data_IF_002299512532
#
_entry.id   IF_002299512532
#
_cell.length_a   1.000
_cell.length_b   1.000
_cell.length_c   1.000
_cell.angle_alpha   90.00
_cell.angle_beta   90.00
_cell.angle_gamma   90.00
#
_symmetry.space_group_name_H-M   'P 1'
#
loop_
_entity.id
_entity.type
_entity.pdbx_description
1 polymer ?
#
# COMPACT_ATOMS: atom_id res chain seq x y z
N UNK A 1 14.55 21.31 11.48
CA UNK A 1 13.23 22.37 11.63
C UNK A 1 12.17 21.98 10.82
N UNK A 2 12.19 22.47 9.67
CA UNK A 2 11.16 21.63 8.68
C UNK A 2 10.18 20.74 9.14
N UNK A 3 11.11 19.65 8.82
CA UNK A 3 10.82 18.42 8.84
C UNK A 3 9.52 18.07 9.94
N UNK A 4 10.40 18.48 11.34
CA UNK A 4 10.03 18.49 12.65
C UNK A 4 8.26 18.95 12.33
N UNK A 5 8.01 20.01 11.89
CA UNK A 5 6.96 20.67 11.37
C UNK A 5 5.22 19.82 10.89
N UNK A 6 6.34 19.56 9.39
CA UNK A 6 5.51 18.43 8.62
C UNK A 6 4.71 17.24 9.60
N UNK A 7 5.64 16.44 10.17
CA UNK A 7 5.17 15.55 10.85
C UNK A 7 3.85 15.74 11.60
N UNK A 8 3.29 16.44 12.50
CA UNK A 8 2.22 16.47 13.31
C UNK A 8 1.26 16.86 12.16
N UNK A 9 1.41 17.79 11.22
CA UNK A 9 0.76 17.95 10.40
C UNK A 9 0.38 16.74 9.63
N UNK A 10 0.97 16.33 9.11
CA UNK A 10 0.79 14.56 8.78
C UNK A 10 -0.04 14.11 9.74
N UNK A 11 0.32 13.38 11.07
CA UNK A 11 -0.53 13.01 11.68
C UNK A 11 -2.03 13.83 11.78
N UNK A 12 -2.32 14.93 11.88
CA UNK A 12 -3.56 15.96 12.05
C UNK A 12 -4.49 15.38 10.80
N UNK A 13 -3.61 15.69 9.69
CA UNK A 13 -4.33 15.02 8.50
C UNK A 13 -5.05 13.80 8.21
N UNK A 14 -3.63 13.35 9.12
CA UNK A 14 -4.56 11.45 8.72
C UNK A 14 -5.79 11.15 9.96
N UNK A 15 -5.56 12.09 11.21
CA UNK A 15 -6.90 11.77 12.33
C UNK A 15 -8.06 12.88 11.82
N UNK A 16 -7.88 13.79 10.65
CA UNK A 16 -8.98 14.36 10.27
C UNK A 16 -9.93 13.73 8.90
N UNK A 17 -8.93 12.68 8.27
CA UNK A 17 -10.12 11.79 7.94
C UNK A 17 -10.54 10.64 8.34
N UNK A 18 -10.49 10.26 9.55
CA UNK A 18 -11.18 9.96 10.28
C UNK A 18 -12.94 10.14 10.65
N UNK A 19 -12.89 11.64 10.43
CA UNK A 19 -14.22 11.90 10.46
C UNK A 19 -15.07 12.19 9.59
N UNK A 20 -14.85 11.77 8.40
CA UNK A 20 -15.76 11.26 7.14
C UNK A 20 -15.92 10.10 7.45
N UNK A 21 -15.45 9.27 7.73
CA UNK A 21 -15.91 7.54 8.69
C UNK A 21 -16.48 7.58 9.67
N UNK A 22 -16.74 8.73 10.68
CA UNK A 22 -17.57 8.70 12.09
C UNK A 22 -18.65 9.66 11.45
N UNK A 23 -18.77 10.38 10.55
CA UNK A 23 -19.99 10.75 10.11
C UNK A 23 -20.47 9.76 9.33
N UNK A 24 -20.40 9.58 8.72
CA UNK A 24 -20.55 7.87 7.19
C UNK A 24 -21.42 7.13 8.65
N UNK A 25 -20.77 6.78 9.88
CA UNK A 25 -20.99 6.01 10.82
C UNK A 25 -22.35 6.25 11.29
N UNK A 26 -22.33 7.63 12.23
CA UNK A 26 -23.65 8.00 12.83
C UNK A 26 -24.42 8.14 11.66
N UNK A 27 -24.25 9.00 10.86
CA UNK A 27 -25.13 9.03 9.49
C UNK A 27 -26.45 7.74 9.73
N UNK A 28 -25.58 6.62 9.21
CA UNK A 28 -26.19 5.14 8.82
C UNK A 28 -26.49 4.84 10.23
N UNK A 29 -26.74 5.07 11.16
CA UNK A 29 -26.67 4.38 12.48
C UNK A 29 -28.19 5.36 12.94
N UNK A 30 -28.59 6.74 12.62
CA UNK A 30 -29.88 7.48 12.40
C UNK A 30 -30.56 7.06 11.23
N UNK A 31 -30.49 6.23 10.25
CA UNK A 31 -31.44 6.23 9.58
C UNK A 31 -32.06 4.59 9.70
N UNK A 32 -31.42 3.72 10.46
CA UNK A 32 -31.41 2.53 11.05
C UNK A 32 -31.96 2.62 12.48
N UNK A 33 -32.62 2.04 12.67
CA UNK A 33 -33.25 1.17 14.36
C UNK A 33 -31.82 1.01 14.76
N UNK A 34 -31.76 1.58 16.56
CA UNK A 34 -30.61 1.37 16.86
C UNK A 34 -30.04 0.27 17.37
N UNK A 35 -30.62 -1.01 17.40
CA UNK A 35 -30.49 -2.05 16.80
C UNK A 35 -29.97 -3.16 15.43
N UNK A 36 -30.12 -2.06 14.69
CA UNK A 36 -29.24 -2.46 13.03
C UNK A 36 -28.19 -1.86 12.82
N UNK A 37 -27.97 -0.39 13.34
CA UNK A 37 -26.75 0.53 13.45
C UNK A 37 -25.24 -0.61 13.69
N UNK A 38 -25.37 -1.49 14.04
CA UNK A 38 -23.67 -2.63 14.19
C UNK A 38 -23.70 -2.86 12.54
N UNK A 39 -24.80 -3.77 12.00
CA UNK A 39 -24.13 -3.85 10.08
C UNK A 39 -23.46 -3.31 9.38
N UNK A 40 -23.42 -1.71 9.88
CA UNK A 40 -22.68 -0.93 8.84
C UNK A 40 -21.72 -0.33 9.93
N UNK A 41 -20.94 -0.95 10.91
CA UNK A 41 -19.68 -0.36 10.96
C UNK A 41 -18.39 -0.92 10.62
N UNK A 42 -18.59 -1.95 9.89
CA UNK A 42 -17.24 -2.24 8.82
C UNK A 42 -17.46 -1.43 7.38
N UNK A 43 -18.42 -0.77 7.00
CA UNK A 43 -18.52 0.73 6.11
C UNK A 43 -17.25 1.99 6.55
N UNK A 44 -17.53 1.85 7.62
CA UNK A 44 -16.64 3.10 8.09
C UNK A 44 -15.43 2.91 7.83
N UNK A 45 -14.54 1.64 7.63
CA UNK A 45 -13.06 1.38 7.47
C UNK A 45 -13.22 2.23 5.71
N UNK A 46 -13.65 1.23 5.00
CA UNK A 46 -13.09 1.81 3.77
C UNK A 46 -13.42 2.98 3.46
N UNK A 47 -14.96 3.67 4.18
CA UNK A 47 -15.17 5.23 3.67
C UNK A 47 -13.79 6.08 4.56
N UNK A 48 -13.15 5.61 5.16
CA UNK A 48 -11.88 6.04 5.93
C UNK A 48 -10.21 5.93 4.78
N UNK A 49 -10.53 4.54 3.84
CA UNK A 49 -9.44 3.89 3.45
C UNK A 49 -9.21 5.21 1.90
N UNK A 50 -10.79 4.89 1.49
CA UNK A 50 -10.69 6.42 0.48
C UNK A 50 -10.95 7.79 0.63
N UNK A 51 -11.09 8.48 1.81
CA UNK A 51 -11.03 9.58 2.72
C UNK A 51 -9.05 9.95 2.57
N UNK A 52 -8.92 8.72 2.83
CA UNK A 52 -7.04 9.43 3.19
C UNK A 52 -6.51 9.10 1.53
N UNK A 53 -6.93 7.74 0.78
CA UNK A 53 -6.18 8.21 -0.68
C UNK A 53 -6.61 9.50 -0.91
N UNK A 54 -8.06 10.31 -1.35
CA UNK A 54 -7.97 11.40 -1.54
C UNK A 54 -7.26 12.62 -1.44
N UNK A 55 -7.03 12.77 0.13
CA UNK A 55 -5.83 13.54 0.70
C UNK A 55 -4.71 13.24 0.38
N UNK A 56 -4.18 11.71 0.36
CA UNK A 56 -3.28 11.64 -0.14
C UNK A 56 -2.83 12.59 -1.58
N UNK A 57 -3.78 11.85 -2.50
CA UNK A 57 -3.24 12.42 -3.99
C UNK A 57 -3.85 14.16 -4.25
N UNK A 58 -4.42 14.51 -2.87
CA UNK A 58 -4.35 16.00 -3.25
C UNK A 58 -3.29 16.86 -2.83
N UNK A 59 -2.74 16.25 -1.33
CA UNK A 59 -1.62 16.72 -0.88
C UNK A 59 -0.66 16.60 -1.79
N UNK A 60 -0.07 15.30 -2.60
CA UNK A 60 0.70 15.39 -4.18
C UNK A 60 0.47 16.25 -4.68
N UNK A 61 -0.49 16.52 -5.12
CA UNK A 61 -0.53 17.42 -6.25
C UNK A 61 -0.61 19.05 -5.78
N UNK A 62 -1.01 19.23 -4.57
CA UNK A 62 -0.61 20.73 -3.97
C UNK A 62 1.33 21.11 -3.27
N UNK A 63 1.60 20.03 -2.92
CA UNK A 63 2.88 20.27 -2.18
C UNK A 63 3.70 20.25 -3.64
N UNK A 64 3.66 18.98 -4.21
CA UNK A 64 5.12 19.22 -5.48
C UNK A 64 4.70 18.66 -6.80
N UNK A 65 3.51 18.84 -7.08
CA UNK A 65 2.61 18.70 -8.39
C UNK A 65 3.24 17.52 -9.15
N UNK A 66 4.16 17.75 -10.12
CA UNK A 66 4.73 16.88 -11.21
C UNK A 66 6.10 16.77 -10.94
N UNK A 67 6.38 15.63 -10.91
CA UNK A 67 8.04 15.18 -10.36
C UNK A 67 8.62 15.20 -11.86
N UNK A 68 9.75 15.47 -12.04
CA UNK A 68 10.32 16.02 -13.41
C UNK A 68 11.89 15.20 -13.18
N UNK A 69 12.17 15.35 -14.52
CA UNK A 69 13.97 14.43 -14.73
C UNK A 69 14.73 15.75 -14.02
N UNK A 70 15.21 15.69 -12.91
CA UNK A 70 16.20 16.79 -11.78
C UNK A 70 16.68 16.17 -10.84
N UNK A 71 17.92 16.76 -10.37
CA UNK A 71 19.16 17.11 -9.88
C UNK A 71 18.64 17.76 -8.52
N UNK A 72 17.78 17.23 -7.33
CA UNK A 72 17.73 18.14 -6.24
C UNK A 72 18.67 18.48 -5.29
N UNK A 73 18.92 19.17 -5.13
CA UNK A 73 19.76 19.41 -3.37
C UNK A 73 19.58 19.19 -2.15
N UNK A 74 19.92 18.25 -1.16
CA UNK A 74 18.80 17.79 0.07
C UNK A 74 18.51 19.05 0.82
N UNK A 75 19.59 19.99 1.01
CA UNK A 75 19.21 21.22 1.59
C UNK A 75 17.83 22.27 0.81
N UNK A 76 17.39 21.98 -0.11
CA UNK A 76 16.60 22.48 -0.70
C UNK A 76 15.04 22.16 0.14
N UNK A 77 14.21 23.40 -0.61
CA UNK A 77 12.76 23.17 0.05
C UNK A 77 11.79 22.09 -0.85
N UNK A 78 12.33 21.76 -2.40
CA UNK A 78 12.06 20.89 -2.98
C UNK A 78 12.29 19.43 -2.48
N UNK A 79 13.52 19.11 -1.57
CA UNK A 79 13.50 18.11 -0.71
C UNK A 79 12.54 17.72 -0.02
N UNK A 80 12.39 18.70 1.00
CA UNK A 80 11.35 18.85 1.99
C UNK A 80 9.99 17.99 1.70
N UNK A 81 9.66 18.94 0.59
CA UNK A 81 8.21 18.77 -0.29
C UNK A 81 8.39 17.04 -0.70
N UNK A 82 8.99 16.26 -1.51
CA UNK A 82 9.44 15.53 -1.49
C UNK A 82 9.67 14.52 -0.75
N UNK A 83 9.63 14.70 0.46
CA UNK A 83 10.24 14.32 1.75
C UNK A 83 9.00 13.94 2.48
N UNK A 84 7.90 14.80 2.38
CA UNK A 84 6.49 14.85 3.30
C UNK A 84 5.81 13.75 2.48
N UNK A 85 5.88 14.05 1.01
CA UNK A 85 4.69 12.97 0.28
C UNK A 85 5.32 11.38 0.42
N UNK A 86 6.83 11.21 0.56
CA UNK A 86 7.58 10.22 0.62
C UNK A 86 6.89 9.53 2.15
N UNK A 87 6.72 10.18 3.05
CA UNK A 87 6.31 9.85 4.56
C UNK A 87 4.82 9.54 4.52
N UNK A 88 3.89 10.59 4.29
CA UNK A 88 2.81 10.14 3.80
C UNK A 88 2.16 8.91 2.88
N UNK A 89 3.07 8.90 1.56
CA UNK A 89 2.86 7.31 0.90
C UNK A 89 3.11 6.27 1.53
N UNK A 90 4.20 6.47 2.23
CA UNK A 90 4.62 5.29 3.77
C UNK A 90 3.41 5.07 4.72
N UNK A 91 2.71 5.84 4.98
CA UNK A 91 1.53 5.71 5.89
C UNK A 91 0.51 4.99 4.78
N UNK A 92 0.14 5.53 4.09
CA UNK A 92 -0.61 5.42 2.96
C UNK A 92 -0.55 3.29 2.83
N UNK A 93 0.39 3.26 2.58
CA UNK A 93 0.92 1.76 2.22
C UNK A 93 0.57 0.91 3.06
N UNK A 94 0.83 1.39 4.18
CA UNK A 94 0.58 0.65 5.86
C UNK A 94 -0.38 0.56 6.23
N UNK A 95 -1.44 1.06 5.63
CA UNK A 95 -2.82 1.35 6.52
C UNK A 95 -3.82 0.61 5.34
N UNK A 96 -3.31 1.14 3.58
CA UNK A 96 -4.26 0.74 2.68
C UNK A 96 -3.70 0.09 1.55
N UNK A 97 -2.37 0.35 1.44
CA UNK A 97 -1.69 -0.60 -0.18
C UNK A 97 -1.74 -2.02 0.45
N UNK A 98 -1.28 -2.13 1.43
CA UNK A 98 -1.75 -4.17 1.78
C UNK A 98 -2.72 -4.72 1.14
N UNK A 99 -3.73 -3.62 1.02
CA UNK A 99 -5.09 -4.58 0.87
C UNK A 99 -5.61 -4.48 -0.52
N UNK A 100 -4.81 -3.29 -1.28
CA UNK A 100 -5.24 -3.22 -2.33
C UNK A 100 -4.08 -3.41 -3.66
N UNK A 101 -3.07 -4.04 -3.15
CA UNK A 101 -1.96 -4.37 -3.64
C UNK A 101 -2.41 -5.34 -5.03
N UNK A 102 -1.88 -5.83 -5.72
CA UNK A 102 -2.27 -7.25 -7.05
C UNK A 102 -3.73 -6.40 -8.08
N UNK A 103 -4.12 -5.13 -7.10
CA UNK A 103 -5.62 -4.90 -7.55
C UNK A 103 -5.93 -3.70 -8.75
N UNK A 104 -6.72 -3.51 -9.61
CA UNK A 104 -6.89 -2.63 -9.95
C UNK A 104 -6.77 -1.53 -9.81
N UNK A 105 -7.63 -1.08 -8.42
CA UNK A 105 -7.83 0.03 -7.60
C UNK A 105 -5.90 0.54 -7.20
N UNK A 106 -5.38 0.02 -7.48
CA UNK A 106 -3.73 0.40 -7.57
C UNK A 106 -3.53 0.77 -8.78
N UNK A 107 -3.91 0.58 -9.51
CA UNK A 107 -3.26 1.00 -11.09
C UNK A 107 -4.38 2.85 -10.95
N UNK A 108 -5.95 2.37 -11.04
CA UNK A 108 -6.60 3.55 -10.43
C UNK A 108 -5.78 4.43 -9.62
N UNK A 109 -5.34 4.25 -8.44
CA UNK A 109 -4.70 5.49 -7.32
C UNK A 109 -3.43 5.79 -8.59
N UNK A 110 -2.54 5.06 -8.40
CA UNK A 110 -0.89 5.23 -9.39
C UNK A 110 -1.19 6.13 -10.69
N UNK A 111 -2.41 5.93 -11.33
CA UNK A 111 -2.79 6.91 -12.51
C UNK A 111 -3.38 8.03 -11.94
N UNK A 112 -4.56 8.53 -10.78
CA UNK A 112 -4.64 9.70 -10.01
C UNK A 112 -3.00 10.09 -9.59
N UNK A 113 -2.44 9.35 -9.16
CA UNK A 113 -1.37 10.15 -9.09
C UNK A 113 -0.25 10.54 -10.14
N UNK A 114 -0.58 10.32 -10.99
CA UNK A 114 0.05 10.88 -12.42
C UNK A 114 1.26 10.45 -12.94
N UNK A 115 1.03 9.25 -12.74
CA UNK A 115 1.46 7.47 -13.62
C UNK A 115 1.05 7.25 -14.61
N UNK A 116 1.93 6.72 -15.65
CA UNK A 116 1.02 6.12 -16.98
C UNK A 116 1.52 4.67 -16.70
N UNK A 117 0.07 4.23 -16.08
CA UNK A 117 0.24 2.84 -15.65
C UNK A 117 -1.05 2.25 -16.56
N UNK A 118 -0.98 1.23 -17.26
CA UNK A 118 -2.17 0.02 -17.68
C UNK A 118 -2.74 -0.42 -16.88
N UNK A 119 -4.26 0.02 -17.07
CA UNK A 119 -4.91 -1.06 -16.18
C UNK A 119 -4.64 -2.77 -16.18
N UNK A 120 -3.98 -3.23 -17.04
CA UNK A 120 -3.65 -4.42 -16.74
C UNK A 120 -2.12 -4.90 -15.99
N UNK A 121 -1.22 -3.72 -15.73
CA UNK A 121 0.05 -4.19 -14.88
C UNK A 121 -0.69 -4.45 -13.71
N UNK A 122 -0.04 -5.40 -13.25
CA UNK A 122 0.06 -6.18 -11.69
C UNK A 122 1.03 -5.64 -10.87
N UNK A 123 0.57 -5.20 -9.88
CA UNK A 123 1.86 -4.76 -9.01
C UNK A 123 1.57 -5.62 -7.86
N UNK A 124 2.70 -6.01 -7.37
CA UNK A 124 2.83 -6.81 -6.07
C UNK A 124 4.00 -5.69 -5.14
N UNK A 125 4.25 -4.81 -5.71
CA UNK A 125 5.18 -3.88 -4.79
C UNK A 125 4.74 -2.09 -5.29
N UNK A 126 5.59 -1.80 -5.17
CA UNK A 126 5.21 0.28 -4.49
C UNK A 126 5.79 0.74 -5.55
N UNK A 127 5.25 1.54 -6.22
CA UNK A 127 5.80 3.04 -6.80
C UNK A 127 6.09 4.52 -6.07
N UNK A 128 7.11 5.16 -6.86
CA UNK A 128 7.45 5.96 -6.00
C UNK A 128 7.69 7.04 -7.49
N UNK A 129 7.91 8.27 -6.59
CA UNK A 129 8.02 9.35 -8.35
C UNK A 129 6.64 9.27 -9.24
N UNK A 130 5.67 8.98 -9.06
CA UNK A 130 4.59 8.03 -10.47
C UNK A 130 4.74 8.92 -11.24
N UNK A 131 4.39 10.00 -11.48
CA UNK A 131 4.67 10.97 -12.97
C UNK A 131 5.90 10.50 -13.92
N UNK A 132 7.00 9.68 -13.28
CA UNK A 132 8.65 9.25 -13.65
C UNK A 132 7.93 8.08 -14.57
N UNK A 133 7.10 7.58 -13.56
CA UNK A 133 6.62 5.84 -14.18
C UNK A 133 5.78 5.51 -15.09
N UNK A 134 6.21 5.23 -16.53
CA UNK A 134 5.35 4.37 -17.70
C UNK A 134 5.79 2.69 -17.40
N UNK A 135 4.19 2.25 -17.49
CA UNK A 135 4.25 0.68 -17.53
C UNK A 135 3.35 0.55 -18.33
N UNK A 136 3.28 -0.65 -19.32
CA UNK A 136 2.59 -1.19 -20.57
C UNK A 136 1.77 -2.09 -20.15
N UNK A 137 1.48 -2.41 -20.82
CA UNK A 137 0.22 -3.50 -20.87
C UNK A 137 0.63 -4.86 -20.47
N UNK A 138 0.23 -5.67 -19.12
CA UNK A 138 0.64 -6.85 -18.91
C UNK A 138 1.84 -6.68 -18.07
N UNK A 139 2.23 -5.67 -18.11
CA UNK A 139 3.45 -5.38 -17.29
C UNK A 139 3.16 -6.31 -15.93
N UNK A 140 4.35 -7.33 -15.41
CA UNK A 140 4.06 -7.34 -13.87
C UNK A 140 5.39 -7.07 -12.97
N UNK A 141 5.38 -6.11 -11.78
CA UNK A 141 6.30 -5.39 -11.28
C UNK A 141 6.43 -6.20 -9.69
N UNK A 142 6.95 -7.00 -9.61
CA UNK A 142 6.88 -7.91 -8.10
C UNK A 142 7.96 -7.19 -6.98
N UNK A 143 8.60 -6.14 -7.01
CA UNK A 143 8.93 -5.53 -6.60
C UNK A 143 8.87 -3.60 -6.20
N UNK A 144 9.31 -3.13 -5.16
CA UNK A 144 8.95 -1.37 -5.34
C UNK A 144 9.57 -0.90 -6.59
N UNK A 145 9.39 0.26 -7.02
CA UNK A 145 9.64 0.94 -8.03
C UNK A 145 10.13 2.44 -7.03
N UNK A 146 11.36 2.46 -7.34
CA UNK A 146 11.75 4.34 -7.41
C UNK A 146 12.60 4.78 -8.12
N UNK A 147 12.37 5.85 -8.93
CA UNK A 147 12.86 6.55 -9.62
C UNK A 147 13.98 7.60 -9.15
N UNK A 148 14.43 7.19 -7.82
CA UNK A 148 15.24 8.14 -6.95
C UNK A 148 16.62 7.68 -6.96
N UNK A 149 17.54 8.27 -6.32
CA UNK A 149 18.71 7.72 -6.41
C UNK A 149 19.26 8.94 -5.21
N UNK A 150 19.64 8.67 -4.41
CA UNK A 150 20.71 9.71 -3.54
C UNK A 150 22.47 9.38 -3.51
N UNK A 151 22.74 10.71 -4.60
CA UNK A 151 24.09 10.97 -4.79
C UNK A 151 25.04 11.25 -3.81
N UNK A 152 26.77 10.47 -4.24
CA UNK A 152 27.61 10.60 -3.59
C UNK A 152 27.90 11.86 -2.68
N UNK A 153 28.08 12.09 -1.02
CA UNK A 153 28.45 13.01 -0.89
C UNK A 153 29.77 13.59 -1.39
N UNK A 154 30.19 14.61 -1.79
CA UNK A 154 31.66 14.82 -2.49
C UNK A 154 31.87 15.74 -1.78
N UNK A 155 33.24 15.97 -1.37
CA UNK A 155 33.94 17.29 -0.47
C UNK A 155 33.25 18.49 -0.75
N UNK A 156 32.81 19.08 -1.82
CA UNK A 156 32.90 20.27 -2.43
C UNK A 156 31.63 20.52 -2.38
N UNK A 157 30.80 19.25 -2.15
CA UNK A 157 29.47 19.92 -2.39
C UNK A 157 28.71 20.33 -1.26
N UNK A 158 27.27 21.84 -1.10
CA UNK A 158 27.05 22.00 -0.29
C UNK A 158 26.56 20.47 0.87
N UNK A 159 26.14 19.42 -0.31
CA UNK A 159 25.20 18.39 0.39
C UNK A 159 25.27 16.93 -0.91
N UNK A 160 24.43 15.91 0.06
CA UNK A 160 24.35 15.20 -1.02
C UNK A 160 23.40 15.38 -1.89
N UNK A 161 23.03 15.11 -3.40
CA UNK A 161 22.14 15.27 -4.06
C UNK A 161 21.07 14.34 -4.32
N UNK A 162 20.32 14.44 -4.75
CA UNK A 162 18.49 13.43 -4.74
C UNK A 162 18.65 13.81 -6.24
N UNK A 163 18.77 12.48 -6.95
CA UNK A 163 18.39 12.58 -8.81
C UNK A 163 17.03 11.60 -8.93
N UNK A 164 16.59 12.18 -9.68
CA UNK A 164 15.06 11.84 -10.21
C UNK A 164 15.67 11.28 -11.69
N UNK A 165 15.11 9.84 -11.95
CA UNK A 165 15.35 9.95 -13.43
C UNK A 165 13.65 8.80 -13.61
N UNK A 166 13.14 8.73 -15.05
CA UNK A 166 12.40 7.92 -15.27
C UNK A 166 12.72 6.73 -15.18
N UNK A 167 11.26 5.69 -15.11
CA UNK A 167 11.53 4.45 -15.33
C UNK A 167 10.52 3.84 -16.66
N UNK A 168 10.81 3.06 -17.57
CA UNK A 168 9.88 3.15 -18.54
C UNK A 168 9.62 1.10 -18.07
N UNK A 169 8.78 0.60 -18.34
CA UNK A 169 8.49 -0.77 -18.70
C UNK A 169 7.38 -1.10 -19.94
N UNK A 170 8.13 -1.80 -20.46
CA UNK A 170 6.91 -2.26 -21.92
C UNK A 170 6.52 -2.95 -21.90
N UNK A 171 5.61 -3.58 -23.20
CA UNK A 171 4.33 -4.60 -22.60
C UNK A 171 4.82 -6.14 -22.42
N UNK A 172 4.08 -6.69 -21.76
CA UNK A 172 4.86 -7.84 -20.96
C UNK A 172 6.01 -7.81 -20.37
N UNK A 173 6.59 -6.73 -20.20
CA UNK A 173 7.41 -6.88 -19.02
C UNK A 173 7.43 -7.84 -17.90
N UNK A 174 8.40 -8.20 -17.35
CA UNK A 174 8.44 -8.62 -16.20
C UNK A 174 9.07 -8.30 -15.16
N UNK A 175 9.54 -7.48 -14.06
CA UNK A 175 10.37 -7.14 -13.15
C UNK A 175 10.26 -8.08 -11.57
N UNK A 176 11.14 -8.64 -11.62
CA UNK A 176 11.38 -9.21 -9.99
C UNK A 176 11.98 -8.75 -9.10
N UNK A 177 12.30 -8.00 -9.38
CA UNK A 177 13.46 -7.44 -8.53
C UNK A 177 13.53 -5.24 -8.20
N UNK A 178 14.39 -5.18 -7.59
CA UNK A 178 14.21 -3.51 -8.00
C UNK A 178 15.16 -2.94 -8.75
N UNK A 179 14.88 -2.13 -9.81
CA UNK A 179 15.31 -1.53 -10.83
C UNK A 179 16.18 -0.23 -10.00
N UNK A 180 17.27 -0.01 -10.98
CA UNK A 180 17.81 1.57 -10.67
C UNK A 180 17.17 2.67 -11.52
N UNK A 181 17.18 3.89 -10.88
CA UNK A 181 16.64 5.24 -11.99
C UNK A 181 16.55 4.81 -13.31
N UNK A 182 15.96 5.43 -14.19
CA UNK A 182 16.86 5.84 -15.66
C UNK A 182 16.70 4.54 -16.53
N UNK A 183 16.15 3.46 -15.69
CA UNK A 183 16.23 2.08 -16.67
C UNK A 183 14.99 2.17 -17.70
N UNK A 184 15.11 1.94 -18.73
CA UNK A 184 14.24 1.25 -19.77
C UNK A 184 13.81 -0.56 -19.93
N UNK A 185 13.53 -0.75 -19.45
CA UNK A 185 12.65 -2.46 -19.89
C UNK A 185 12.05 -2.57 -21.11
N UNK A 186 12.49 -3.63 -22.24
CA UNK A 186 11.89 -3.13 -23.58
C UNK A 186 10.58 -4.23 -23.64
N UNK A 187 9.79 -4.51 -24.43
CA UNK A 187 8.68 -5.53 -24.55
C UNK A 187 8.74 -7.19 -24.14
N UNK A 188 8.22 -7.23 -23.19
CA UNK A 188 8.48 -8.94 -23.31
C UNK A 188 10.04 -9.28 -22.61
N UNK A 189 10.50 -8.17 -21.84
CA UNK A 189 11.79 -8.35 -20.98
C UNK A 189 11.56 -9.00 -20.28
N UNK A 190 12.55 -9.78 -18.85
CA UNK A 190 12.54 -10.62 -17.90
C UNK A 190 13.42 -10.31 -17.10
N UNK A 191 13.21 -9.24 -15.69
CA UNK A 191 14.48 -9.02 -14.73
C UNK A 191 14.34 -9.64 -14.07
N UNK A 192 15.37 -10.92 -13.66
CA UNK A 192 14.98 -11.95 -12.55
C UNK A 192 15.23 -11.26 -11.22
N UNK A 193 14.87 -12.10 -10.51
CA UNK A 193 14.99 -12.02 -9.03
C UNK A 193 16.76 -11.63 -8.60
N UNK A 194 17.15 -11.19 -7.92
CA UNK A 194 18.47 -10.95 -6.80
C UNK A 194 19.28 -9.91 -8.43
N UNK A 195 18.81 -9.34 -9.51
CA UNK A 195 19.36 -8.71 -10.45
C UNK A 195 19.72 -7.10 -10.29
N UNK A 196 20.22 -6.35 -10.66
CA UNK A 196 20.68 -5.15 -10.93
C UNK A 196 21.07 -4.64 -11.91
N UNK A 197 19.88 -4.09 -12.51
CA UNK A 197 20.15 -3.30 -13.82
C UNK A 197 20.77 -1.70 -13.45
N UNK A 198 21.65 -1.54 -14.20
CA UNK A 198 22.55 -0.16 -13.74
C UNK A 198 21.97 1.39 -13.96
N UNK A 199 22.03 1.97 -13.31
CA UNK A 199 21.45 3.39 -13.58
C UNK A 199 21.51 3.99 -14.74
N UNK A 200 20.40 4.03 -15.70
CA UNK A 200 19.88 4.80 -17.19
C UNK A 200 20.24 3.32 -18.10
N UNK A 201 20.23 2.17 -17.77
CA UNK A 201 20.05 0.75 -18.47
C UNK A 201 19.44 0.40 -19.20
N UNK A 202 19.75 -0.16 -20.15
CA UNK A 202 18.66 -0.38 -21.33
C UNK A 202 18.49 -1.61 -21.51
N UNK A 203 17.37 -2.43 -21.14
CA UNK A 203 17.02 -3.76 -21.36
C UNK A 203 16.60 -4.07 -22.55
N UNK A 204 16.98 -4.69 -23.64
CA UNK A 204 16.09 -4.91 -25.18
C UNK A 204 15.47 -6.23 -24.99
N UNK A 205 14.28 -5.71 -25.58
CA UNK A 205 12.84 -6.49 -25.89
C UNK A 205 13.32 -7.84 -25.91
N UNK A 206 12.34 -8.68 -25.12
CA UNK A 206 12.39 -10.41 -25.44
C UNK A 206 13.61 -10.70 -24.91
N UNK A 207 14.35 -9.82 -23.51
CA UNK A 207 15.17 -10.71 -23.33
C UNK A 207 15.11 -11.01 -21.36
N UNK A 208 15.98 -11.85 -21.33
CA UNK A 208 16.07 -12.09 -19.76
C UNK A 208 17.40 -11.93 -19.34
N UNK A 209 17.21 -11.01 -17.91
CA UNK A 209 18.42 -10.82 -17.59
C UNK A 209 18.55 -11.10 -16.19
N UNK A 210 19.52 -11.45 -15.77
CA UNK A 210 19.97 -11.35 -14.32
C UNK A 210 21.50 -11.62 -14.09
N UNK A 211 21.85 -11.47 -12.04
CA UNK A 211 22.98 -11.24 -11.79
C UNK A 211 23.41 -9.63 -11.62
N UNK A 212 24.19 -9.36 -10.69
CA UNK A 212 24.44 -7.97 -9.95
C UNK A 212 26.22 -7.71 -10.28
N UNK A 213 26.66 -7.06 -11.39
CA UNK A 213 25.51 -6.42 -12.26
C UNK A 213 24.96 -7.18 -13.39
N UNK A 214 23.56 -6.82 -13.64
CA UNK A 214 23.11 -7.85 -14.74
C UNK A 214 23.33 -8.29 -15.50
N UNK A 215 23.52 -9.22 -16.12
CA UNK A 215 23.63 -9.83 -17.99
C UNK A 215 22.51 -10.05 -18.31
N UNK A 216 22.99 -10.52 -20.19
CA UNK A 216 21.94 -11.11 -20.82
C UNK A 216 21.98 -12.17 -20.49
N UNK A 217 20.97 -12.54 -20.25
CA UNK A 217 21.03 -14.74 -20.05
C UNK A 217 21.17 -15.47 -20.99
N UNK A 218 19.60 -15.25 -21.67
CA UNK A 218 18.78 -15.93 -22.67
C UNK A 218 17.81 -14.53 -23.41
N UNK A 219 18.07 -14.59 -24.88
CA UNK A 219 16.72 -13.98 -25.93
C UNK A 219 15.36 -15.13 -25.42
N UNK A 220 14.44 -14.64 -24.40
CA UNK A 220 13.41 -15.17 -23.70
C UNK A 220 12.38 -15.58 -24.98
N UNK A 221 12.01 -16.95 -25.15
CA UNK A 221 11.01 -16.85 -26.30
C UNK A 221 9.92 -16.11 -25.71
N UNK A 222 8.98 -15.98 -26.61
CA UNK A 222 7.67 -15.55 -26.42
C UNK A 222 6.75 -15.79 -25.76
N UNK A 223 6.79 -14.99 -24.72
CA UNK A 223 5.88 -15.89 -22.89
C UNK A 223 4.78 -17.21 -24.41
N UNK A 224 4.49 -17.93 -24.20
CA UNK A 224 3.69 -19.07 -24.13
C UNK A 224 2.61 -19.10 -24.17
N UNK A 225 2.73 -18.03 -23.08
CA UNK A 225 1.06 -17.57 -22.73
C UNK A 225 0.83 -15.61 -22.15
N UNK A 226 1.03 -15.04 -23.20
CA UNK A 226 0.72 -13.68 -23.27
C UNK A 226 -0.55 -13.88 -23.14
N UNK A 227 -1.35 -14.30 -21.85
CA UNK A 227 -2.35 -14.33 -21.33
C UNK A 227 -3.10 -12.97 -21.79
N UNK A 228 -4.36 -13.20 -22.30
CA UNK A 228 -4.78 -12.31 -23.39
C UNK A 228 -5.37 -11.54 -22.09
N UNK A 229 -5.28 -10.29 -21.68
CA UNK A 229 -5.91 -9.50 -20.49
C UNK A 229 -7.52 -9.31 -20.54
N UNK A 230 -8.19 -9.76 -20.21
CA UNK A 230 -9.70 -9.69 -19.83
C UNK A 230 -9.43 -8.54 -18.60
N UNK A 231 -9.61 -7.33 -19.19
CA UNK A 231 -9.80 -6.67 -18.06
C UNK A 231 -10.80 -6.68 -17.20
N UNK A 232 -11.70 -7.10 -17.84
CA UNK A 232 -13.17 -7.35 -16.85
C UNK A 232 -13.09 -8.41 -15.93
N UNK A 233 -12.20 -9.59 -15.98
CA UNK A 233 -11.95 -10.43 -15.18
C UNK A 233 -10.76 -9.80 -13.98
N UNK A 234 -10.22 -8.74 -14.46
CA UNK A 234 -9.45 -8.49 -13.62
C UNK A 234 -10.24 -7.32 -12.58
N UNK A 235 -10.84 -6.92 -12.89
CA UNK A 235 -12.19 -5.97 -12.31
C UNK A 235 -12.60 -6.56 -11.06
N UNK A 236 -13.25 -7.80 -11.77
CA UNK A 236 -14.06 -9.06 -10.47
C UNK A 236 -13.09 -9.55 -9.60
N UNK A 237 -12.05 -9.69 -10.30
CA UNK A 237 -11.00 -10.49 -8.96
C UNK A 237 -11.26 -9.23 -8.14
N UNK A 238 -10.32 -7.83 -8.51
CA UNK A 238 -10.47 -6.63 -7.46
C UNK A 238 -11.85 -7.03 -6.35
N UNK A 239 -12.67 -6.79 -7.17
CA UNK A 239 -14.48 -6.42 -6.44
C UNK A 239 -14.13 -7.75 -5.19
N UNK A 240 -14.05 -9.13 -5.91
CA UNK A 240 -13.71 -9.91 -5.09
C UNK A 240 -13.27 -10.26 -3.43
N UNK A 241 -11.88 -9.52 -3.80
CA UNK A 241 -10.72 -9.07 -2.90
C UNK A 241 -11.54 -7.79 -2.09
N UNK A 242 -11.75 -6.49 -2.73
CA UNK A 242 -12.73 -5.84 -1.65
C UNK A 242 -13.63 -6.55 -0.80
N UNK A 243 -14.51 -7.62 -1.61
CA UNK A 243 -15.76 -7.60 -1.49
C UNK A 243 -15.20 -8.78 0.26
N UNK A 244 -14.63 -9.39 0.04
CA UNK A 244 -13.65 -10.46 0.86
C UNK A 244 -13.26 -9.67 2.21
N UNK A 245 -12.73 -8.66 1.93
CA UNK A 245 -12.16 -7.95 2.87
C UNK A 245 -13.14 -6.89 3.81
N UNK A 246 -14.22 -6.57 3.23
CA UNK A 246 -15.65 -6.13 4.03
C UNK A 246 -16.34 -7.32 4.57
N UNK A 247 -15.97 -8.83 4.05
CA UNK A 247 -17.00 -9.90 4.98
C UNK A 247 -14.94 -9.98 6.07
N UNK A 248 -14.56 -10.15 6.00
CA UNK A 248 -13.49 -10.25 7.34
C UNK A 248 -13.46 -9.31 8.64
N UNK A 249 -14.09 -8.03 7.76
CA UNK A 249 -14.22 -6.94 8.55
C UNK A 249 -15.30 -7.04 9.36
N UNK A 250 -16.51 -7.49 8.98
CA UNK A 250 -17.36 -7.78 9.61
C UNK A 250 -17.44 -8.94 10.78
N UNK A 251 -16.81 -9.81 10.84
CA UNK A 251 -16.33 -10.88 11.57
C UNK A 251 -15.66 -10.45 12.63
N UNK A 252 -14.88 -9.77 12.42
CA UNK A 252 -13.87 -9.06 13.15
C UNK A 252 -14.38 -7.79 14.19
N UNK A 253 -15.23 -7.24 13.75
CA UNK A 253 -16.35 -6.40 14.38
C UNK A 253 -17.68 -7.15 15.14
N UNK A 254 -17.79 -8.24 14.95
CA UNK A 254 -18.50 -9.63 15.44
C UNK A 254 -18.12 -10.22 16.70
N UNK A 255 -17.09 -10.27 16.73
CA UNK A 255 -16.23 -10.89 17.40
C UNK A 255 -16.18 -9.98 18.74
N UNK A 256 -15.35 -8.61 18.20
CA UNK A 256 -14.75 -7.40 19.63
C UNK A 256 -16.27 -7.05 20.06
N UNK A 257 -17.51 -6.83 19.51
CA UNK A 257 -18.64 -7.07 19.97
C UNK A 257 -19.15 -8.13 20.70
N UNK A 258 -19.10 -9.23 20.50
CA UNK A 258 -19.29 -10.20 21.23
C UNK A 258 -18.38 -10.53 22.81
N UNK A 259 -17.25 -10.22 22.71
CA UNK A 259 -16.14 -9.65 23.64
C UNK A 259 -16.85 -8.65 24.49
N UNK A 260 -17.33 -7.09 24.02
CA UNK A 260 -17.99 -6.24 25.06
C UNK A 260 -19.42 -7.21 25.79
N UNK A 261 -19.65 -7.37 25.08
CA UNK A 261 -20.98 -8.16 25.54
C UNK A 261 -21.15 -9.33 26.32
N UNK A 262 -19.82 -10.06 26.45
CA UNK A 262 -19.72 -11.39 27.58
C UNK A 262 -19.01 -9.88 29.06
N UNK A 263 -18.23 -9.00 28.36
CA UNK A 263 -17.73 -8.12 29.60
C UNK A 263 -19.17 -7.78 30.36
N UNK A 264 -19.77 -6.99 29.80
CA UNK A 264 -20.77 -6.34 30.61
C UNK A 264 -21.89 -7.18 30.80
N UNK A 265 -22.42 -8.49 30.66
CA UNK A 265 -22.62 -9.36 31.22
C UNK A 265 -21.98 -10.19 31.82
N UNK A 266 -21.21 -10.19 32.30
CA UNK A 266 -19.79 -11.08 33.16
C UNK A 266 -20.72 -11.28 34.39
N UNK A 267 -21.54 -10.93 35.14
CA UNK A 267 -22.22 -10.99 36.55
C UNK A 267 -23.36 -11.90 36.42
N UNK A 268 -23.73 -11.47 35.43
CA UNK A 268 -24.66 -12.61 35.05
C UNK A 268 -24.35 -14.14 34.66
N UNK A 269 -23.45 -14.24 33.72
CA UNK A 269 -22.49 -15.10 33.49
C UNK A 269 -22.32 -16.00 34.43
N UNK A 270 -21.32 -15.12 35.53
CA UNK A 270 -20.97 -15.91 36.71
C UNK A 270 -21.98 -16.47 37.31
N UNK A 271 -22.54 -15.96 37.35
CA UNK A 271 -24.02 -16.36 38.37
C UNK A 271 -24.73 -17.59 37.62
N UNK A 272 -24.92 -17.94 36.14
CA UNK A 272 -25.08 -19.10 35.38
C UNK A 272 -24.55 -20.21 35.58
N UNK A 273 -23.02 -19.79 35.33
CA UNK A 273 -22.12 -20.97 35.23
C UNK A 273 -21.76 -21.29 36.97
N UNK A 274 -22.42 -21.04 37.70
CA UNK A 274 -22.00 -21.04 39.51
C UNK A 274 -23.48 -21.89 39.75
N UNK A 275 -24.36 -21.66 39.00
CA UNK A 275 -25.78 -22.25 38.91
C UNK A 275 -25.84 -23.54 38.35
N UNK A 276 -25.06 -23.44 37.15
CA UNK A 276 -24.99 -24.67 36.16
C UNK A 276 -23.96 -25.53 36.29
N UNK A 277 -22.38 -25.17 36.77
CA UNK A 277 -21.65 -26.21 37.45
C UNK A 277 -21.17 -25.67 39.03
N UNK A 278 -22.15 -26.23 39.82
CA UNK A 278 -21.63 -26.10 41.24
C UNK A 278 -20.26 -26.54 41.42
N UNK A 279 -19.19 -26.03 41.51
CA UNK A 279 -17.89 -26.29 41.71
C UNK A 279 -18.02 -26.23 43.43
N UNK A 280 -18.17 -27.85 43.47
CA UNK A 280 -18.04 -28.51 45.08
C UNK A 280 -16.79 -28.34 45.67
N UNK A 281 -15.73 -27.51 45.15
CA UNK A 281 -13.79 -27.56 45.30
C UNK A 281 -13.86 -27.07 46.88
N UNK A 282 -14.19 -28.04 48.15
CA UNK A 282 -13.48 -27.62 48.83
C UNK A 282 -12.42 -27.96 48.77
N UNK A 283 -11.25 -26.98 48.68
CA UNK A 283 -9.73 -27.12 48.97
C UNK A 283 -10.04 -27.07 51.00
N UNK A 284 -9.71 -28.80 51.46
CA UNK A 284 -9.14 -28.95 52.69
C UNK A 284 -7.44 -29.05 52.26
N UNK A 285 -7.45 -28.23 53.11
CA UNK A 285 -5.32 -28.47 52.87
C UNK A 285 -5.24 -29.64 53.92
N UNK A 286 -4.56 -30.38 53.07
CA UNK A 286 -4.60 -31.65 53.91
C UNK A 286 -3.22 -31.58 55.13
N UNK A 287 -2.86 -30.56 55.09
CA UNK A 287 -1.71 -30.50 56.20
C UNK A 287 -2.13 -28.99 57.26
N UNK A 288 -2.20 -29.72 58.37
CA UNK A 288 -2.45 -28.68 59.27
C UNK A 288 -0.68 -28.90 60.07
N UNK A 289 0.41 -27.89 59.48
CA UNK A 289 1.47 -27.99 60.48
C UNK A 289 1.14 -27.35 62.39
N UNK A 290 1.42 -28.58 62.64
CA UNK A 290 1.11 -28.57 64.71
C UNK A 290 2.83 -27.60 64.76
#
# INVERSE_FOLDING_TARGET
>A
LLQLLYIPTLLLLFSTCILPASYAGTYMAKFCNTKVAWYFMPIIIPTWMISFSFVIIGLKWMIVGRYIEEIVSIPSTAYVQWWCIDRAMELWEFWIGRFVIGTPFMNLFYRLLGSKVEWSANFNGYIREFDLVTVGQNASVNSSLHCRKFGVWKKNDIGPTLRFRPVVLGNGSCVKNIVSPGVSIGHGAIVEKISMVPEGGIVPERTRVAGNPSIVIETSPPSESAVEYDSKRWWKIGMLQLSWLILELHFLFATALSGVFVYNNSSIIQDRISTTFPWNGRYEPILRWS
#
